data_IF_442626506881
#
_entry.id   IF_442626506881
#
_cell.length_a   1.000
_cell.length_b   1.000
_cell.length_c   1.000
_cell.angle_alpha   90.00
_cell.angle_beta   90.00
_cell.angle_gamma   90.00
#
_symmetry.space_group_name_H-M   'P 1'
#
loop_
_entity.id
_entity.type
_entity.pdbx_description
1 polymer ?
#
# COMPACT_ATOMS: atom_id res chain seq x y z
N UNK A 1 -10.58 -12.89 9.11
CA UNK A 1 -9.18 -12.93 9.46
C UNK A 1 -8.17 -12.57 8.32
N UNK A 2 -7.28 -12.01 8.77
CA UNK A 2 -5.83 -11.68 7.44
C UNK A 2 -5.12 -13.14 8.12
N UNK A 3 -4.33 -13.97 6.95
CA UNK A 3 -3.95 -14.89 6.80
C UNK A 3 -2.58 -14.92 6.15
N UNK A 4 -2.19 -13.81 5.62
CA UNK A 4 -1.12 -13.90 5.03
C UNK A 4 -1.38 -12.92 4.03
N UNK A 5 -0.55 -12.98 2.37
CA UNK A 5 -0.85 -12.15 1.68
C UNK A 5 -0.52 -12.90 -0.25
N UNK A 6 -0.93 -12.69 -0.98
CA UNK A 6 -0.26 -12.91 -1.88
C UNK A 6 0.75 -12.17 -2.63
N UNK A 7 1.76 -11.98 -3.65
CA UNK A 7 2.66 -11.33 -3.94
C UNK A 7 3.36 -12.02 -5.15
N UNK A 8 3.48 -11.05 -6.21
CA UNK A 8 4.24 -11.17 -7.71
C UNK A 8 6.15 -11.05 -7.20
N UNK A 9 6.86 -12.23 -7.22
CA UNK A 9 8.23 -12.05 -7.56
C UNK A 9 8.78 -11.41 -9.21
N UNK A 10 9.34 -10.21 -8.69
CA UNK A 10 9.40 -9.11 -9.52
C UNK A 10 10.65 -9.84 -10.55
N UNK A 11 11.89 -10.04 -9.78
CA UNK A 11 12.61 -11.16 -11.02
C UNK A 11 12.46 -12.26 -11.58
N UNK A 12 11.43 -12.81 -11.53
CA UNK A 12 11.08 -14.23 -11.94
C UNK A 12 9.99 -14.33 -12.27
N UNK A 13 8.94 -13.34 -11.91
CA UNK A 13 7.39 -13.57 -12.16
C UNK A 13 6.74 -14.47 -11.40
N UNK A 14 7.38 -14.99 -10.63
CA UNK A 14 6.41 -16.39 -9.74
C UNK A 14 5.78 -15.61 -8.58
N UNK A 15 4.36 -16.58 -8.77
CA UNK A 15 3.51 -16.09 -7.47
C UNK A 15 3.45 -17.21 -6.36
N UNK A 16 3.68 -15.82 -5.28
CA UNK A 16 4.21 -16.21 -3.89
C UNK A 16 2.72 -16.32 -2.90
N UNK A 17 2.30 -17.19 -2.33
CA UNK A 17 1.64 -16.96 -1.11
C UNK A 17 2.04 -17.20 0.26
N UNK A 18 2.47 -15.78 1.01
CA UNK A 18 2.77 -15.97 2.09
C UNK A 18 2.12 -16.52 3.32
N UNK A 19 1.90 -17.28 4.07
CA UNK A 19 0.92 -17.59 5.17
C UNK A 19 1.32 -17.05 6.63
N UNK A 20 0.64 -16.33 7.12
CA UNK A 20 1.38 -16.21 8.25
C UNK A 20 0.13 -15.87 9.47
N UNK A 21 0.17 -16.36 10.76
CA UNK A 21 -0.53 -16.27 11.92
C UNK A 21 -1.34 -14.23 11.59
N UNK A 22 -0.34 -13.59 11.59
CA UNK A 22 0.05 -12.01 11.79
C UNK A 22 0.66 -11.73 11.14
N UNK A 23 -0.27 -10.60 9.87
CA UNK A 23 -0.11 -9.74 9.39
C UNK A 23 0.07 -8.20 9.23
N UNK A 24 1.25 -7.89 9.42
CA UNK A 24 1.62 -6.15 9.24
C UNK A 24 1.77 -5.32 7.83
N UNK A 25 0.78 -4.51 8.31
CA UNK A 25 1.03 -3.80 6.60
C UNK A 25 1.86 -2.11 6.56
N UNK A 26 3.02 -2.33 6.42
CA UNK A 26 3.37 -0.62 6.53
C UNK A 26 4.32 -0.45 5.62
N UNK A 27 3.32 -0.45 4.20
CA UNK A 27 4.11 0.14 2.93
C UNK A 27 3.84 1.33 2.60
N UNK A 28 3.78 2.50 3.64
CA UNK A 28 4.11 3.83 3.51
C UNK A 28 2.66 4.50 2.83
N UNK A 29 2.51 5.75 2.62
CA UNK A 29 1.71 6.46 1.63
C UNK A 29 1.63 6.42 0.03
N UNK A 30 0.28 7.35 -0.12
CA UNK A 30 -0.16 7.72 -1.56
C UNK A 30 0.29 8.73 -2.44
N UNK A 31 1.64 9.63 -2.24
CA UNK A 31 1.77 11.27 -2.68
C UNK A 31 1.84 11.19 -4.33
N UNK A 32 2.42 9.77 -4.88
CA UNK A 32 1.94 9.82 -6.21
C UNK A 32 0.76 9.97 -7.15
N UNK A 33 -0.37 10.17 -5.87
CA UNK A 33 -1.98 10.34 -6.23
C UNK A 33 -1.18 12.28 -7.40
N UNK A 34 -0.56 13.00 -6.63
CA UNK A 34 -0.51 14.16 -7.27
C UNK A 34 0.62 14.66 -8.17
N UNK A 35 0.39 15.25 -8.88
CA UNK A 35 1.58 15.84 -10.33
C UNK A 35 2.22 16.03 -9.49
N UNK A 36 2.26 17.34 -8.74
CA UNK A 36 3.90 17.59 -7.67
C UNK A 36 4.30 16.57 -6.30
N UNK A 37 4.74 16.06 -5.67
CA UNK A 37 4.81 15.49 -4.63
C UNK A 37 6.50 15.62 -4.41
N UNK A 38 6.61 15.56 -3.08
CA UNK A 38 8.15 15.01 -2.37
C UNK A 38 8.42 13.73 -2.03
N UNK A 39 7.07 13.02 -2.44
CA UNK A 39 7.40 11.43 -2.63
C UNK A 39 7.58 10.45 -3.74
N UNK A 40 8.64 9.32 -3.04
CA UNK A 40 9.13 9.11 -4.03
C UNK A 40 8.77 8.52 -5.29
N UNK A 41 9.02 8.01 -6.40
CA UNK A 41 8.31 7.08 -7.13
C UNK A 41 7.19 6.09 -6.85
N UNK A 42 7.35 5.40 -5.94
CA UNK A 42 6.93 4.15 -5.34
C UNK A 42 6.19 4.19 -4.37
N UNK A 43 5.73 5.81 -3.73
CA UNK A 43 4.81 6.06 -2.97
C UNK A 43 3.16 6.00 -3.56
N UNK A 44 2.90 4.41 -3.62
CA UNK A 44 1.76 4.33 -4.52
C UNK A 44 0.65 4.03 -4.02
N UNK A 45 0.61 3.92 -2.58
CA UNK A 45 -0.65 3.23 -1.66
C UNK A 45 -0.94 1.81 -1.73
N UNK A 46 0.25 1.13 -2.30
CA UNK A 46 -0.49 -0.49 -2.68
C UNK A 46 -1.09 -1.15 -1.15
N UNK A 47 -0.72 -1.05 0.32
CA UNK A 47 -1.21 -1.56 0.71
C UNK A 47 -2.61 -1.12 1.42
N UNK A 48 -2.78 0.36 1.09
CA UNK A 48 -3.92 0.76 1.38
C UNK A 48 -5.15 0.45 0.37
N UNK A 49 -4.95 0.45 -1.00
CA UNK A 49 -5.66 0.14 -1.98
C UNK A 49 -5.96 -1.78 -1.39
N UNK A 50 -5.04 -2.99 -0.82
CA UNK A 50 -4.75 -4.26 -0.76
C UNK A 50 -6.20 -4.07 0.42
N UNK A 51 -6.13 -2.82 1.39
CA UNK A 51 -7.45 -3.09 2.34
C UNK A 51 -8.49 -3.03 2.18
N UNK A 52 -8.99 -2.12 1.09
CA UNK A 52 -9.69 -1.66 0.44
C UNK A 52 -10.33 -2.52 -0.04
N UNK A 53 -9.79 -3.72 -0.99
CA UNK A 53 -10.14 -4.50 -2.12
C UNK A 53 -10.25 -5.89 -0.96
N UNK A 54 -9.97 -5.80 0.07
CA UNK A 54 -10.44 -6.45 0.95
C UNK A 54 -11.73 -6.60 1.66
N UNK A 55 -12.42 -5.33 1.44
CA UNK A 55 -13.66 -4.56 2.32
C UNK A 55 -13.56 -4.42 3.32
N UNK A 56 -12.90 -3.75 3.51
CA UNK A 56 -12.28 -3.00 4.83
C UNK A 56 -12.18 -1.43 5.07
N UNK A 57 -12.37 -0.45 5.92
CA UNK A 57 -12.71 0.77 5.77
C UNK A 57 -11.29 1.62 5.62
N UNK A 58 -11.07 2.67 5.35
CA UNK A 58 -9.78 3.35 4.96
C UNK A 58 -10.22 4.57 5.92
N UNK A 59 -9.15 5.52 6.77
CA UNK A 59 -10.24 6.50 7.61
C UNK A 59 -9.15 7.85 6.75
N UNK A 60 -10.15 8.64 7.00
CA UNK A 60 -9.07 10.17 6.87
C UNK A 60 -8.19 10.74 5.35
N UNK A 61 -8.75 9.85 4.53
CA UNK A 61 -7.75 10.13 3.26
C UNK A 61 -7.95 11.24 2.61
N UNK A 62 -8.91 12.23 2.82
CA UNK A 62 -9.26 13.39 2.12
C UNK A 62 -7.98 14.42 2.76
N UNK A 63 -7.31 14.10 3.96
CA UNK A 63 -6.27 15.04 4.91
C UNK A 63 -4.64 14.88 4.09
N UNK A 64 -5.03 15.62 3.04
CA UNK A 64 -3.59 15.23 2.48
C UNK A 64 -2.53 16.52 2.81
N UNK A 65 -1.51 16.28 3.18
CA UNK A 65 -0.62 17.34 3.61
C UNK A 65 0.24 18.03 2.47
N UNK A 66 0.32 19.18 2.26
CA UNK A 66 1.78 19.78 1.61
C UNK A 66 2.41 20.46 2.38
N UNK A 67 3.92 20.03 1.97
CA UNK A 67 5.19 20.66 2.56
C UNK A 67 4.85 22.17 2.39
N UNK A 68 5.25 22.82 2.73
CA UNK A 68 5.66 24.33 2.50
C UNK A 68 6.62 25.28 1.76
N UNK A 69 8.12 23.96 1.73
CA UNK A 69 9.08 23.93 0.68
C UNK A 69 9.51 23.06 0.07
#
# INVERSE_FOLDING_TARGET
>A
ECRGVIALCIEDGSIHRIRARNTVVATGGYGRTYFSCTSAHTSTGDGTAMVTRAGLPCQDLEFVQFHPT
#
